data_IF_974476929296
#
_entry.id   IF_974476929296
#
_cell.length_a   1.000
_cell.length_b   1.000
_cell.length_c   1.000
_cell.angle_alpha   90.00
_cell.angle_beta   90.00
_cell.angle_gamma   90.00
#
_symmetry.space_group_name_H-M   'P 1'
#
loop_
_entity.id
_entity.type
_entity.pdbx_description
1 polymer ?
#
# COMPACT_ATOMS: atom_id res chain seq x y z
N UNK A 1 59.04 22.10 20.68
CA UNK A 1 60.05 22.27 19.45
C UNK A 1 59.88 20.14 19.30
N UNK A 2 59.22 20.16 18.19
CA UNK A 2 58.83 20.67 16.84
C UNK A 2 57.25 19.63 16.53
N UNK A 3 56.65 20.92 15.61
CA UNK A 3 55.05 21.01 14.82
C UNK A 3 55.85 20.84 13.32
N UNK A 4 55.88 19.84 12.74
CA UNK A 4 56.01 20.37 10.91
C UNK A 4 56.38 18.88 10.47
N UNK A 5 55.62 18.21 9.92
CA UNK A 5 55.89 17.40 9.57
C UNK A 5 54.97 16.78 8.20
N UNK A 6 53.17 17.20 8.28
CA UNK A 6 52.17 16.53 7.37
C UNK A 6 51.80 17.50 6.38
N UNK A 7 52.25 18.89 6.53
CA UNK A 7 51.72 19.74 5.37
C UNK A 7 52.36 19.80 4.28
N UNK A 8 51.98 19.32 3.35
CA UNK A 8 52.06 19.53 1.60
C UNK A 8 52.99 18.47 1.54
N UNK A 9 53.09 17.67 0.35
CA UNK A 9 52.83 17.70 -1.31
C UNK A 9 52.22 16.71 -1.74
N UNK A 10 50.89 16.45 -2.51
CA UNK A 10 50.63 16.83 -3.49
C UNK A 10 49.45 16.70 -4.27
N UNK A 11 49.04 17.76 -4.67
CA UNK A 11 47.65 18.38 -5.24
C UNK A 11 47.92 17.83 -6.59
N UNK A 12 47.83 16.71 -7.66
CA UNK A 12 47.15 16.87 -8.48
C UNK A 12 46.23 15.83 -9.14
N UNK A 13 45.05 15.90 -9.47
CA UNK A 13 44.13 14.77 -9.72
C UNK A 13 43.92 13.36 -10.82
N UNK A 14 43.34 12.77 -9.78
CA UNK A 14 42.47 12.05 -11.42
C UNK A 14 40.96 12.06 -10.92
N UNK A 15 40.70 12.87 -12.24
CA UNK A 15 39.01 12.68 -12.17
C UNK A 15 38.52 11.21 -12.75
N UNK A 16 38.19 10.84 -11.58
CA UNK A 16 37.96 9.02 -11.86
C UNK A 16 36.38 9.34 -12.33
N UNK A 17 36.26 9.45 -13.87
CA UNK A 17 35.37 9.05 -14.50
C UNK A 17 34.40 7.53 -14.63
N UNK A 18 34.21 7.42 -13.19
CA UNK A 18 33.21 6.23 -12.35
C UNK A 18 32.07 5.91 -12.69
N UNK A 19 31.23 5.98 -13.57
CA UNK A 19 29.51 5.79 -13.82
C UNK A 19 28.82 5.56 -12.56
N UNK A 20 28.81 6.93 -11.95
CA UNK A 20 27.94 6.92 -10.64
C UNK A 20 26.69 5.66 -10.56
N UNK A 21 27.22 4.57 -9.21
CA UNK A 21 26.21 4.14 -8.96
C UNK A 21 25.20 4.82 -7.88
N UNK A 22 24.00 5.03 -9.06
CA UNK A 22 23.39 5.80 -8.48
C UNK A 22 22.53 4.34 -7.50
N UNK A 23 23.24 4.02 -6.13
CA UNK A 23 22.11 3.39 -4.74
C UNK A 23 21.18 4.21 -4.87
N UNK A 24 20.11 4.21 -5.48
CA UNK A 24 18.79 4.82 -5.55
C UNK A 24 18.21 3.20 -4.44
N UNK A 25 17.68 3.86 -3.15
CA UNK A 25 17.00 3.01 -2.29
C UNK A 25 15.54 2.35 -3.16
N UNK A 26 15.61 1.59 -3.94
CA UNK A 26 14.01 1.77 -4.25
C UNK A 26 13.49 1.30 -2.79
N UNK A 27 12.62 2.39 -2.30
CA UNK A 27 11.27 2.26 -1.20
C UNK A 27 10.44 1.23 -1.41
N UNK A 28 10.89 0.19 -1.07
CA UNK A 28 10.15 -0.89 -1.16
C UNK A 28 8.82 -0.15 -0.83
N UNK A 29 7.78 -0.05 -1.16
CA UNK A 29 6.23 0.02 -0.19
C UNK A 29 6.00 -1.33 0.16
N UNK A 30 6.45 -1.93 1.43
CA UNK A 30 6.42 -2.64 2.48
C UNK A 30 5.24 -2.54 2.71
N UNK A 31 3.88 -3.40 2.14
CA UNK A 31 2.72 -3.64 2.94
C UNK A 31 2.93 -4.27 4.11
N UNK A 32 1.96 -3.22 5.09
CA UNK A 32 1.86 -2.99 6.36
C UNK A 32 0.43 -3.41 7.11
N UNK A 33 0.39 -4.43 8.07
CA UNK A 33 -0.84 -5.17 8.60
C UNK A 33 -1.11 -4.36 9.63
N UNK A 34 -2.29 -3.80 9.70
CA UNK A 34 -3.19 -2.89 10.80
C UNK A 34 -4.36 -3.58 11.28
N UNK A 35 -4.59 -3.87 12.37
CA UNK A 35 -5.83 -3.98 13.16
C UNK A 35 -6.44 -2.74 13.41
N UNK A 36 -7.68 -2.80 13.13
CA UNK A 36 -8.58 -1.59 13.50
C UNK A 36 -9.75 -2.32 13.88
N UNK A 37 -10.57 -1.62 15.67
CA UNK A 37 -11.62 -2.49 16.15
C UNK A 37 -12.47 -1.58 16.36
N UNK A 38 -13.93 -1.90 15.95
CA UNK A 38 -14.83 -1.02 16.48
C UNK A 38 -15.06 -1.38 18.28
N UNK A 39 -15.47 -0.81 19.07
CA UNK A 39 -15.21 -1.09 19.90
C UNK A 39 -16.95 -0.26 20.90
N UNK A 40 -17.68 -1.34 21.66
CA UNK A 40 -19.07 -1.16 21.64
C UNK A 40 -19.89 -0.34 21.02
N UNK A 41 -19.72 -0.87 19.16
CA UNK A 41 -20.61 -0.75 18.28
C UNK A 41 -20.04 0.54 17.45
N UNK A 42 -19.63 1.53 18.27
CA UNK A 42 -19.11 2.87 18.13
C UNK A 42 -17.75 3.07 16.74
N UNK A 43 -18.70 4.03 16.51
CA UNK A 43 -17.35 4.64 15.08
C UNK A 43 -15.94 4.61 15.92
N UNK A 44 -15.17 3.89 15.28
CA UNK A 44 -13.60 4.18 15.70
C UNK A 44 -12.67 4.53 14.66
N UNK A 45 -11.37 4.76 14.49
CA UNK A 45 -10.45 5.08 13.16
C UNK A 45 -8.84 4.85 13.75
N UNK A 46 -8.67 4.70 12.91
CA UNK A 46 -7.07 3.80 13.10
C UNK A 46 -5.99 5.05 12.37
N UNK A 47 -5.63 5.85 12.36
CA UNK A 47 -4.59 6.95 11.84
C UNK A 47 -4.05 6.38 11.40
N UNK A 48 -3.81 5.68 9.95
CA UNK A 48 -2.91 4.89 9.01
C UNK A 48 -2.00 5.87 7.79
N UNK A 49 -1.29 5.67 6.89
CA UNK A 49 -0.97 6.19 5.52
C UNK A 49 -1.83 5.18 4.73
N UNK A 50 -2.75 5.58 4.20
CA UNK A 50 -3.65 4.91 3.13
C UNK A 50 -3.62 5.62 1.50
N UNK A 51 -1.75 6.43 1.29
CA UNK A 51 -1.98 6.83 0.17
C UNK A 51 -1.66 5.73 -0.79
N UNK A 52 -0.97 4.40 -0.67
CA UNK A 52 -0.73 3.23 -1.77
C UNK A 52 -2.13 2.11 -0.85
N UNK A 53 -2.90 2.78 -1.07
CA UNK A 53 -4.52 1.95 -0.84
C UNK A 53 -4.20 1.12 0.35
N UNK A 54 -5.61 0.29 0.46
CA UNK A 54 -6.26 -0.59 1.55
C UNK A 54 -6.85 -1.51 1.78
N UNK A 55 -6.25 -3.29 1.84
CA UNK A 55 -7.34 -4.03 1.81
C UNK A 55 -7.68 -4.42 2.99
N UNK A 56 -8.81 -5.40 3.10
CA UNK A 56 -9.10 -5.94 4.08
C UNK A 56 -8.85 -7.39 3.83
N UNK A 57 -8.13 -7.67 5.11
CA UNK A 57 -6.73 -9.11 4.97
C UNK A 57 -8.06 -9.84 5.32
N UNK A 58 -7.99 -9.78 6.85
CA UNK A 58 -9.41 -11.14 7.89
C UNK A 58 -9.81 -9.91 8.81
N UNK A 59 -11.21 -10.41 8.75
CA UNK A 59 -12.42 -9.62 9.84
C UNK A 59 -11.71 -10.85 11.32
N UNK A 60 -11.92 -10.25 12.23
CA UNK A 60 -11.49 -10.26 13.88
C UNK A 60 -12.82 -10.53 14.39
N UNK A 61 -13.92 -9.81 13.97
CA UNK A 61 -15.07 -9.31 14.91
C UNK A 61 -16.00 -10.44 14.35
N UNK A 62 -17.21 -9.98 14.99
CA UNK A 62 -18.47 -11.01 15.34
C UNK A 62 -19.26 -10.26 14.12
N UNK A 63 -19.18 -9.19 14.49
CA UNK A 63 -20.32 -8.03 13.22
C UNK A 63 -19.19 -8.46 11.78
N UNK A 64 -20.19 -7.89 10.56
CA UNK A 64 -19.73 -8.14 9.50
C UNK A 64 -19.20 -6.85 8.71
N UNK A 65 -18.17 -6.59 7.84
CA UNK A 65 -17.48 -5.69 8.18
C UNK A 65 -17.17 -5.46 5.92
N UNK A 66 -18.05 -4.36 5.98
CA UNK A 66 -19.10 -4.47 4.32
C UNK A 66 -18.46 -3.02 4.56
N UNK A 67 -17.80 -3.08 3.23
CA UNK A 67 -17.26 -1.37 2.72
C UNK A 67 -18.52 -0.61 2.60
N UNK A 68 -17.85 0.68 2.42
CA UNK A 68 -18.73 2.14 2.77
C UNK A 68 -19.99 1.59 3.98
N UNK A 69 -20.18 0.30 4.72
CA UNK A 69 -21.30 0.85 5.81
C UNK A 69 -20.62 0.79 7.10
N UNK A 70 -19.84 -0.40 7.59
CA UNK A 70 -19.30 -0.39 8.31
C UNK A 70 -17.54 -0.28 8.75
N UNK A 71 -17.23 -0.79 7.53
CA UNK A 71 -15.50 0.39 7.22
C UNK A 71 -15.15 0.93 6.02
N UNK A 72 -13.96 1.82 6.07
CA UNK A 72 -13.52 2.55 4.85
C UNK A 72 -12.72 2.94 5.32
N UNK A 73 -11.82 3.78 4.42
CA UNK A 73 -10.56 4.82 4.57
C UNK A 73 -10.66 5.71 4.20
N UNK A 74 -10.03 7.01 4.46
CA UNK A 74 -9.92 8.17 3.75
C UNK A 74 -8.71 8.54 4.11
N UNK A 75 -8.29 9.84 3.93
CA UNK A 75 -6.89 10.74 3.54
C UNK A 75 -6.31 10.18 5.50
N UNK A 76 -7.17 10.65 6.07
CA UNK A 76 -6.86 10.32 7.70
C UNK A 76 -6.63 9.15 8.22
N UNK A 77 -6.68 7.82 7.37
CA UNK A 77 -7.09 6.63 8.06
C UNK A 77 -7.75 5.54 8.06
N UNK A 78 -8.20 4.45 8.10
CA UNK A 78 -9.33 3.41 8.46
C UNK A 78 -9.87 4.13 9.66
N UNK A 79 -11.09 3.91 9.26
CA UNK A 79 -12.54 3.83 10.26
C UNK A 79 -13.42 2.87 9.89
N UNK A 80 -13.97 2.10 11.17
CA UNK A 80 -14.54 0.84 11.59
C UNK A 80 -15.79 1.39 12.32
N UNK A 81 -17.10 0.68 12.13
CA UNK A 81 -18.24 1.33 12.97
C UNK A 81 -19.00 -0.42 13.35
N UNK A 82 -20.36 -0.19 14.39
CA UNK A 82 -20.93 -1.25 14.36
C UNK A 82 -20.38 -2.43 14.28
N UNK A 83 -19.44 -2.52 15.36
CA UNK A 83 -18.82 -3.84 15.86
C UNK A 83 -17.68 -4.46 14.83
N UNK A 84 -17.37 -3.85 13.90
CA UNK A 84 -16.79 -4.38 12.92
C UNK A 84 -15.18 -4.13 13.43
N UNK A 85 -14.02 -5.34 13.16
CA UNK A 85 -13.01 -5.63 13.76
C UNK A 85 -12.49 -6.43 12.47
N UNK A 86 -11.16 -5.54 12.00
CA UNK A 86 -10.45 -6.65 11.07
C UNK A 86 -8.75 -6.27 11.29
N UNK A 87 -8.54 -7.05 10.68
CA UNK A 87 -6.89 -6.70 10.12
C UNK A 87 -6.82 -6.33 8.48
N UNK A 88 -5.79 -5.12 8.51
CA UNK A 88 -6.03 -4.44 6.79
C UNK A 88 -4.52 -4.35 6.79
N UNK A 89 -4.60 -4.63 5.20
CA UNK A 89 -2.92 -4.28 4.73
C UNK A 89 -3.36 -2.85 4.02
N UNK A 90 -2.29 -2.30 4.43
CA UNK A 90 -1.79 -0.64 4.03
C UNK A 90 -0.60 -0.92 3.24
N UNK A 91 -0.08 0.00 2.20
CA UNK A 91 0.87 0.01 1.52
C UNK A 91 1.04 -1.28 0.11
N UNK A 92 -0.23 -1.52 0.33
CA UNK A 92 -0.71 -2.04 -1.35
C UNK A 92 -0.37 -1.31 -2.44
N UNK A 93 0.12 -0.77 -2.60
CA UNK A 93 0.62 0.43 -4.12
C UNK A 93 0.19 0.05 -4.89
N UNK A 94 -0.29 0.60 -5.97
CA UNK A 94 -0.74 0.65 -7.19
C UNK A 94 0.89 0.08 -7.87
N UNK A 95 1.36 -0.84 -7.73
CA UNK A 95 2.56 -1.74 -8.46
C UNK A 95 2.92 -2.19 -9.40
N UNK A 96 2.94 -2.11 -10.46
CA UNK A 96 2.83 -3.18 -12.05
C UNK A 96 2.61 -4.23 -11.87
N UNK A 97 2.41 -5.22 -10.67
CA UNK A 97 1.57 -6.35 -10.63
C UNK A 97 0.42 -6.08 -9.79
N UNK A 98 -0.12 -4.94 -10.26
CA UNK A 98 -1.91 -4.31 -9.20
C UNK A 98 -1.98 -4.72 -10.80
N UNK A 99 -2.16 -5.01 -11.85
CA UNK A 99 -3.07 -4.45 -12.78
C UNK A 99 -4.26 -5.01 -12.45
N UNK A 100 -5.15 -4.01 -12.96
CA UNK A 100 -6.64 -4.67 -13.01
C UNK A 100 -6.62 -6.03 -13.64
N UNK A 101 -6.86 -7.00 -13.54
CA UNK A 101 -7.08 -8.47 -14.10
C UNK A 101 -7.42 -7.90 -15.76
N UNK A 102 -6.74 -7.16 -16.84
CA UNK A 102 -7.05 -6.94 -18.59
C UNK A 102 -5.56 -7.92 -18.94
N UNK A 103 -6.11 -8.96 -19.04
CA UNK A 103 -5.66 -9.90 -20.14
C UNK A 103 -6.54 -11.16 -19.62
N UNK A 104 -7.55 -11.48 -20.30
CA UNK A 104 -8.23 -12.18 -20.43
C UNK A 104 -8.31 -13.80 -20.63
N UNK A 105 -6.93 -14.05 -20.05
CA UNK A 105 -6.58 -15.52 -20.46
C UNK A 105 -6.18 -16.37 -19.25
N UNK A 106 -6.25 -15.31 -17.90
CA UNK A 106 -5.92 -16.27 -16.54
C UNK A 106 -7.13 -16.36 -15.65
N UNK A 107 -8.06 -16.09 -16.15
CA UNK A 107 -9.04 -16.21 -14.92
C UNK A 107 -8.45 -17.52 -13.46
N UNK A 108 -8.53 -16.62 -12.07
CA UNK A 108 -8.51 -17.87 -11.08
C UNK A 108 -9.79 -18.51 -10.87
N UNK A 109 -9.73 -19.90 -10.85
CA UNK A 109 -10.76 -20.60 -10.58
C UNK A 109 -12.02 -20.39 -9.37
N UNK A 110 -12.43 -20.82 -9.75
CA UNK A 110 -13.85 -19.84 -9.05
C UNK A 110 -14.77 -20.26 -7.34
N UNK A 111 -13.43 -21.03 -6.67
CA UNK A 111 -13.10 -21.53 -5.51
C UNK A 111 -12.98 -20.61 -4.41
N UNK A 112 -12.47 -19.01 -4.35
CA UNK A 112 -11.94 -17.92 -3.75
C UNK A 112 -13.57 -17.31 -3.38
N UNK A 113 -14.02 -18.00 -2.09
CA UNK A 113 -15.20 -17.00 -1.60
C UNK A 113 -15.27 -15.48 -0.86
N UNK A 114 -13.58 -14.75 -1.07
CA UNK A 114 -13.26 -13.84 -0.52
C UNK A 114 -12.65 -13.08 -1.65
N UNK A 115 -13.24 -13.10 -2.85
CA UNK A 115 -12.78 -12.11 -3.87
C UNK A 115 -13.86 -10.99 -3.86
N UNK A 116 -13.70 -9.88 -3.25
CA UNK A 116 -14.88 -8.49 -3.41
C UNK A 116 -15.18 -9.02 -4.88
N UNK A 117 -16.58 -8.97 -5.66
CA UNK A 117 -17.19 -8.66 -6.60
C UNK A 117 -16.35 -7.39 -7.56
N UNK A 118 -15.50 -6.96 -8.63
CA UNK A 118 -15.26 -5.85 -8.82
C UNK A 118 -16.71 -5.14 -9.17
N UNK A 119 -17.29 -3.79 -8.15
CA UNK A 119 -17.97 -2.80 -8.99
C UNK A 119 -18.11 -1.92 -9.88
N UNK A 120 -18.89 -2.10 -10.56
CA UNK A 120 -18.54 -1.33 -11.97
C UNK A 120 -17.83 -1.76 -13.42
N UNK A 121 -17.86 -3.17 -14.15
CA UNK A 121 -17.94 -3.12 -15.32
C UNK A 121 -18.86 -2.66 -16.30
N UNK A 122 -20.07 -1.45 -15.37
CA UNK A 122 -20.77 -1.29 -16.86
C UNK A 122 -19.96 -0.65 -17.93
N UNK A 123 -20.55 -1.01 -18.79
CA UNK A 123 -19.85 -1.02 -20.27
C UNK A 123 -19.98 0.08 -20.96
N UNK A 124 -19.43 1.08 -21.16
CA UNK A 124 -19.26 2.39 -22.11
C UNK A 124 -19.80 2.06 -23.39
N UNK A 125 -19.34 0.88 -23.86
CA UNK A 125 -20.17 0.85 -24.90
C UNK A 125 -21.30 0.23 -25.50
N UNK A 126 -22.22 -0.06 -24.11
CA UNK A 126 -23.42 -0.44 -24.15
C UNK A 126 -24.34 0.54 -24.42
N UNK A 127 -24.22 1.68 -24.43
CA UNK A 127 -25.25 3.11 -24.72
C UNK A 127 -25.03 3.99 -25.69
N UNK A 128 -23.84 3.39 -26.65
CA UNK A 128 -23.59 4.52 -28.07
C UNK A 128 -24.80 4.08 -28.66
N UNK A 129 -25.67 5.36 -29.02
CA UNK A 129 -26.65 5.07 -30.44
C UNK A 129 -26.12 4.51 -31.59
#
# INVERSE_FOLDING_TARGET
MDRQWWKTLIATGLVSLGCGVCLSPASANIPRQVSCRSYSENFQRCSVDTRNGVRLLRQTGTAPCTYEKTWGYDARGIWVSEGCSADFLVGVGDGPGNRPYTSDDDAPSLSNPFSPAPKGTMRWWENNP
#
